data_IF_107360017337
#
_entry.id   IF_107360017337
#
_cell.length_a   1.000
_cell.length_b   1.000
_cell.length_c   1.000
_cell.angle_alpha   90.00
_cell.angle_beta   90.00
_cell.angle_gamma   90.00
#
_symmetry.space_group_name_H-M   'P 1'
#
loop_
_entity.id
_entity.type
_entity.pdbx_description
1 polymer ?
#
# COMPACT_ATOMS: atom_id res chain seq x y z
N UNK A 1 14.87 5.43 10.46
CA UNK A 1 13.74 5.71 9.64
C UNK A 1 14.00 7.21 9.40
N UNK A 2 14.07 7.49 8.37
CA UNK A 2 14.32 8.93 7.21
C UNK A 2 13.30 10.28 7.42
N UNK A 3 12.95 10.91 8.42
CA UNK A 3 12.04 11.88 8.75
C UNK A 3 11.70 12.29 7.32
N UNK A 4 12.31 12.45 5.94
CA UNK A 4 12.29 13.18 5.23
C UNK A 4 11.98 13.16 3.46
N UNK A 5 11.87 10.98 3.68
CA UNK A 5 10.96 10.44 2.51
C UNK A 5 10.03 10.49 2.72
N UNK A 6 9.37 11.48 1.70
CA UNK A 6 8.42 11.92 0.91
C UNK A 6 7.17 10.67 0.63
N UNK A 7 6.33 10.86 1.60
CA UNK A 7 5.39 9.56 1.45
C UNK A 7 3.99 10.11 0.62
N UNK A 8 3.50 9.11 -0.45
CA UNK A 8 2.20 9.39 -0.90
C UNK A 8 1.47 7.91 -0.52
N UNK A 9 0.18 8.46 0.21
CA UNK A 9 -1.12 7.81 0.12
C UNK A 9 -1.80 7.71 -1.11
N UNK A 10 -2.09 6.27 -1.39
CA UNK A 10 -3.31 6.49 -2.17
C UNK A 10 -4.59 4.83 -1.67
N UNK A 11 -5.74 5.74 -1.70
CA UNK A 11 -6.60 5.16 -1.41
C UNK A 11 -7.44 4.13 -2.56
N UNK A 12 -7.95 3.18 -2.05
CA UNK A 12 -7.86 2.02 -3.18
C UNK A 12 -9.33 1.44 -2.82
N UNK A 13 -10.12 1.10 -3.86
CA UNK A 13 -11.51 0.36 -3.32
C UNK A 13 -11.45 -1.40 -2.84
N UNK A 14 -10.25 -1.77 -3.16
CA UNK A 14 -9.92 -3.16 -3.22
C UNK A 14 -8.92 -3.68 -3.14
N UNK A 15 -8.34 -4.00 -2.29
CA UNK A 15 -6.51 -3.91 -1.84
C UNK A 15 -6.08 -5.35 -2.30
N UNK A 16 -7.05 -6.76 -1.68
CA UNK A 16 -6.35 -7.79 -2.68
C UNK A 16 -7.10 -8.08 -4.19
N UNK A 17 -7.10 -6.77 -4.90
CA UNK A 17 -7.48 -6.78 -6.31
C UNK A 17 -5.81 -6.37 -7.00
N UNK A 18 -5.47 -5.41 -5.96
CA UNK A 18 -3.98 -4.64 -6.15
C UNK A 18 -2.75 -5.52 -5.93
N UNK A 19 -3.00 -6.09 -4.66
CA UNK A 19 -2.04 -7.35 -4.46
C UNK A 19 -1.91 -8.21 -5.52
N UNK A 20 -3.24 -8.69 -6.19
CA UNK A 20 -3.20 -9.70 -7.05
C UNK A 20 -2.42 -9.13 -8.64
N UNK A 21 -2.54 -8.20 -8.63
CA UNK A 21 -2.47 -7.25 -10.12
C UNK A 21 -0.61 -6.69 -9.68
N UNK A 22 0.03 -6.86 -8.45
CA UNK A 22 1.66 -6.43 -8.22
C UNK A 22 2.46 -7.88 -8.43
N UNK A 23 1.50 -8.58 -7.49
CA UNK A 23 1.86 -10.06 -7.86
C UNK A 23 2.42 -10.46 -9.65
N UNK A 24 1.24 -10.49 -10.36
CA UNK A 24 1.28 -10.79 -11.91
C UNK A 24 2.39 -10.35 -12.74
N UNK A 25 2.67 -8.71 -12.44
CA UNK A 25 3.70 -7.81 -12.81
C UNK A 25 5.03 -8.25 -12.52
N UNK A 26 5.09 -9.02 -10.77
CA UNK A 26 6.26 -9.12 -10.25
C UNK A 26 6.85 -7.67 -9.71
N UNK A 27 5.55 -6.68 -9.28
CA UNK A 27 6.39 -6.14 -8.70
C UNK A 27 6.36 -5.67 -7.20
N UNK A 28 7.52 -5.40 -7.01
CA UNK A 28 7.69 -5.44 -5.55
C UNK A 28 7.42 -4.46 -4.55
N UNK A 29 6.54 -5.26 -3.17
CA UNK A 29 6.15 -4.18 -2.15
C UNK A 29 5.73 -5.65 -1.01
N UNK A 30 6.32 -4.09 0.30
CA UNK A 30 5.77 -4.84 1.35
C UNK A 30 3.96 -5.21 1.79
N UNK A 31 3.76 -5.61 2.38
CA UNK A 31 2.25 -5.92 3.00
C UNK A 31 2.40 -5.40 4.85
N UNK A 32 1.49 -5.09 4.76
CA UNK A 32 1.78 -4.57 6.47
C UNK A 32 -0.05 -4.63 7.29
N UNK A 33 0.08 -5.60 8.40
CA UNK A 33 -1.03 -5.59 8.76
C UNK A 33 -0.93 -4.46 10.56
N UNK A 34 -2.66 -3.71 10.36
CA UNK A 34 -2.11 -2.91 11.42
C UNK A 34 -2.96 -3.62 12.89
N UNK A 35 -2.73 -2.90 13.83
CA UNK A 35 -3.34 -3.70 15.20
C UNK A 35 -4.99 -3.42 15.06
N UNK A 36 -5.15 -4.58 14.37
CA UNK A 36 -6.65 -4.90 14.61
C UNK A 36 -6.83 -5.67 12.97
N UNK A 37 -8.15 -6.59 13.22
CA UNK A 37 -8.40 -7.19 12.08
C UNK A 37 -8.73 -6.52 10.46
N UNK A 38 -8.75 -5.16 11.10
CA UNK A 38 -9.84 -4.19 9.60
C UNK A 38 -8.62 -2.95 8.88
N UNK A 39 -6.79 -3.04 9.58
CA UNK A 39 -5.89 -2.33 8.93
C UNK A 39 -5.33 -3.09 8.19
N UNK A 40 -5.10 -3.34 6.91
CA UNK A 40 -4.26 -3.53 5.88
C UNK A 40 -3.47 -2.59 5.05
N UNK A 41 -2.38 -2.43 4.56
CA UNK A 41 -1.79 -1.62 3.41
C UNK A 41 -0.73 -2.39 3.24
N UNK A 42 -0.13 -1.98 2.03
CA UNK A 42 0.84 -2.03 0.75
C UNK A 42 1.64 -0.99 1.44
N UNK A 43 3.35 -1.41 1.01
CA UNK A 43 3.72 -0.61 0.82
C UNK A 43 4.98 -0.37 -0.40
N UNK A 44 5.04 0.06 -1.39
CA UNK A 44 5.89 -0.12 -2.61
C UNK A 44 6.70 1.49 -2.69
N UNK A 45 7.81 0.87 -3.61
CA UNK A 45 8.76 2.17 -3.77
C UNK A 45 8.62 2.30 -5.31
N UNK A 46 8.35 3.70 -6.02
CA UNK A 46 8.91 3.82 -7.38
C UNK A 46 10.22 3.80 -7.63
N UNK A 47 10.48 3.98 -9.31
CA UNK A 47 11.94 3.43 -9.42
C UNK A 47 12.92 4.49 -8.96
N UNK A 48 12.15 5.22 -8.61
CA UNK A 48 13.13 6.86 -8.05
C UNK A 48 13.29 6.85 -6.23
N UNK A 49 12.53 5.69 -5.59
CA UNK A 49 12.64 5.55 -4.24
C UNK A 49 11.92 6.23 -3.64
N UNK A 50 10.63 6.82 -4.19
CA UNK A 50 9.58 7.64 -3.26
C UNK A 50 8.67 6.18 -2.60
N UNK A 51 8.48 6.42 -1.44
CA UNK A 51 7.61 5.71 -0.86
C UNK A 51 5.94 6.03 -1.40
N UNK A 52 5.66 4.45 -1.84
CA UNK A 52 3.84 4.86 -1.69
C UNK A 52 3.22 3.61 -1.28
N UNK A 53 2.17 4.18 -0.04
CA UNK A 53 1.66 3.37 0.75
C UNK A 53 0.01 3.43 -0.18
N UNK A 54 -0.55 1.97 -0.21
CA UNK A 54 -1.69 1.88 -0.66
C UNK A 54 -2.67 0.90 0.22
N UNK A 55 -3.86 1.52 0.93
CA UNK A 55 -4.99 1.79 1.42
C UNK A 55 -6.04 1.36 1.20
N UNK A 56 -7.07 0.53 1.39
CA UNK A 56 -8.14 0.41 1.59
C UNK A 56 -8.99 1.86 1.72
N UNK A 57 -10.13 2.18 0.75
CA UNK A 57 -10.72 2.68 1.06
C UNK A 57 -12.22 2.39 1.74
N UNK A 58 -12.13 2.74 3.57
CA UNK A 58 -12.85 2.39 4.15
C UNK A 58 -14.29 3.56 3.21
N UNK A 59 -15.45 2.63 2.62
CA UNK A 59 -16.66 3.45 2.83
C UNK A 59 -17.06 2.75 4.09
N UNK A 60 -17.14 4.22 5.16
CA UNK A 60 -18.56 3.78 6.21
C UNK A 60 -19.95 3.98 5.41
N UNK A 61 -20.44 2.39 5.43
CA UNK A 61 -22.00 2.54 5.54
C UNK A 61 -22.64 2.71 6.74
#
# INVERSE_FOLDING_TARGET
MDPVRRRLTLLVPDLPQIIARLNERGWPFEHYHGFGAAEEWLVLADPVGHLIEVRASHRSL
#
